data_IF_481072944483
#
_entry.id   IF_481072944483
#
_cell.length_a   1.000
_cell.length_b   1.000
_cell.length_c   1.000
_cell.angle_alpha   90.00
_cell.angle_beta   90.00
_cell.angle_gamma   90.00
#
_symmetry.space_group_name_H-M   'P 1'
#
loop_
_entity.id
_entity.type
_entity.pdbx_description
1 polymer ?
#
# COMPACT_ATOMS: atom_id res chain seq x y z
N UNK A 1 4.91 12.61 -8.54
CA UNK A 1 5.93 13.40 -7.46
C UNK A 1 5.05 13.62 -5.66
N UNK A 2 5.62 13.00 -4.93
CA UNK A 2 4.92 13.09 -3.72
C UNK A 2 5.98 14.07 -2.53
N UNK A 3 5.48 15.06 -2.25
CA UNK A 3 5.59 16.06 -1.62
C UNK A 3 4.43 16.56 -0.48
N UNK A 4 5.14 16.13 1.37
CA UNK A 4 4.67 16.09 2.34
C UNK A 4 5.21 17.45 3.08
N UNK A 5 4.14 18.21 3.23
CA UNK A 5 4.66 19.60 3.92
C UNK A 5 4.46 20.07 5.18
N UNK A 6 4.83 20.07 6.32
CA UNK A 6 4.43 20.32 7.46
C UNK A 6 4.72 22.43 7.72
N UNK A 7 3.35 22.73 8.59
CA UNK A 7 3.13 23.90 9.03
C UNK A 7 4.01 24.35 10.13
N UNK A 8 4.89 24.64 9.80
CA UNK A 8 5.85 26.20 10.63
C UNK A 8 4.88 27.19 10.62
N UNK A 9 4.34 27.40 12.95
CA UNK A 9 3.02 28.27 12.59
C UNK A 9 3.99 29.24 12.95
N UNK A 10 5.01 29.20 13.71
CA UNK A 10 5.90 30.56 14.43
C UNK A 10 6.48 31.40 12.75
N UNK A 11 6.49 30.72 12.01
CA UNK A 11 7.57 31.34 10.93
C UNK A 11 5.89 31.62 9.67
N UNK A 12 4.99 31.27 9.96
CA UNK A 12 4.07 31.48 9.37
C UNK A 12 4.11 30.70 8.01
N UNK A 13 4.60 29.46 7.71
CA UNK A 13 5.05 28.74 6.33
C UNK A 13 5.24 27.81 6.48
N UNK A 14 5.00 26.89 5.20
CA UNK A 14 5.36 25.36 4.92
C UNK A 14 6.49 25.01 5.05
N UNK A 15 6.85 24.28 5.31
CA UNK A 15 8.11 23.67 5.57
C UNK A 15 8.41 21.64 4.82
N UNK A 16 9.49 21.41 3.55
CA UNK A 16 9.30 20.21 3.43
C UNK A 16 9.95 18.75 4.56
N UNK A 17 8.74 18.46 4.95
CA UNK A 17 8.83 16.99 5.70
C UNK A 17 9.29 16.02 4.81
N UNK A 18 9.03 15.74 3.53
CA UNK A 18 9.18 14.27 2.73
C UNK A 18 9.45 14.76 1.27
N UNK A 19 10.07 14.01 0.76
CA UNK A 19 9.90 14.09 -1.17
C UNK A 19 10.22 13.00 -1.43
N UNK A 20 9.57 12.36 -2.18
CA UNK A 20 9.54 11.09 -2.80
C UNK A 20 9.24 10.85 -4.24
N UNK A 21 9.81 10.63 -5.25
CA UNK A 21 9.40 11.35 -6.99
C UNK A 21 8.88 9.82 -7.74
N UNK A 22 9.18 8.82 -6.68
CA UNK A 22 8.76 7.38 -7.33
C UNK A 22 7.52 6.77 -6.69
N UNK A 23 7.06 7.58 -5.76
CA UNK A 23 6.21 6.71 -5.24
C UNK A 23 4.83 7.19 -5.50
N UNK A 24 4.30 8.01 -6.20
CA UNK A 24 3.27 8.11 -7.34
C UNK A 24 3.23 7.35 -8.35
N UNK A 25 3.10 6.14 -8.29
CA UNK A 25 3.45 5.35 -10.00
C UNK A 25 2.18 6.61 -10.81
N UNK A 26 2.87 5.94 -12.53
CA UNK A 26 1.99 6.19 -13.31
C UNK A 26 1.44 5.21 -14.52
N UNK A 27 0.53 5.07 -15.26
CA UNK A 27 0.41 3.86 -16.10
C UNK A 27 1.95 3.68 -16.90
N UNK A 28 2.40 2.75 -16.70
CA UNK A 28 3.59 1.64 -17.86
C UNK A 28 3.06 1.32 -18.57
N UNK A 29 1.71 1.04 -18.89
CA UNK A 29 1.32 0.73 -20.72
C UNK A 29 -0.02 1.16 -21.05
N UNK A 30 -0.15 1.10 -22.00
CA UNK A 30 -1.74 1.88 -22.94
C UNK A 30 -3.03 1.23 -22.14
N UNK A 31 -2.85 0.34 -21.93
CA UNK A 31 -3.83 -1.05 -21.51
C UNK A 31 -4.00 -0.96 -19.99
N UNK A 32 -3.31 -0.62 -19.20
CA UNK A 32 -3.41 -0.16 -17.78
C UNK A 32 -4.33 1.54 -17.31
N UNK A 33 -4.87 1.20 -16.38
CA UNK A 33 -5.33 2.24 -15.73
C UNK A 33 -4.50 3.46 -14.97
N UNK A 34 -4.89 4.38 -14.81
CA UNK A 34 -4.00 5.38 -13.45
C UNK A 34 -4.56 4.34 -12.05
N UNK A 35 -2.90 4.06 -11.98
CA UNK A 35 -2.78 3.19 -10.96
C UNK A 35 -2.93 3.75 -9.38
N UNK A 36 -2.65 5.53 -9.47
CA UNK A 36 -2.84 6.10 -7.76
C UNK A 36 -4.49 6.38 -7.98
N UNK A 37 -4.93 6.06 -6.69
CA UNK A 37 -6.23 6.43 -6.78
C UNK A 37 -6.94 7.20 -5.39
N UNK A 38 -5.76 7.19 -4.70
CA UNK A 38 -6.31 8.32 -3.51
C UNK A 38 -4.73 8.52 -2.18
N UNK A 39 -4.87 10.02 -2.36
CA UNK A 39 -4.32 9.94 -0.79
C UNK A 39 -5.20 10.85 0.14
N UNK A 40 -5.01 10.21 1.38
CA UNK A 40 -5.72 10.26 3.01
C UNK A 40 -4.90 10.61 4.07
N UNK A 41 -5.40 11.45 4.41
CA UNK A 41 -4.66 11.68 6.11
C UNK A 41 -6.10 11.28 7.34
N UNK A 42 -5.57 10.52 7.59
CA UNK A 42 -7.02 10.26 8.98
C UNK A 42 -6.31 10.11 10.33
N UNK A 43 -5.95 10.92 11.49
CA UNK A 43 -5.83 10.39 12.74
C UNK A 43 -4.24 10.42 12.65
N UNK A 44 -3.23 11.61 11.75
CA UNK A 44 -1.86 11.17 11.94
C UNK A 44 -1.45 9.95 11.02
N UNK A 45 -2.37 9.39 10.37
CA UNK A 45 -1.14 8.77 8.98
C UNK A 45 -2.19 9.04 7.75
N UNK A 46 -1.00 9.05 7.20
CA UNK A 46 -0.61 9.19 5.71
C UNK A 46 -0.94 7.61 4.91
N UNK A 47 -2.29 7.82 4.10
CA UNK A 47 -3.14 6.75 3.29
C UNK A 47 -2.68 7.24 1.90
N UNK A 48 -1.61 6.09 1.26
CA UNK A 48 -1.87 6.00 0.10
C UNK A 48 -2.74 5.06 -0.29
N UNK A 49 -3.52 4.92 -1.54
CA UNK A 49 -4.25 3.52 -2.29
C UNK A 49 -3.93 3.51 -3.77
N UNK A 50 -3.57 2.38 -4.07
CA UNK A 50 -3.22 1.84 -5.74
C UNK A 50 -4.14 0.62 -6.13
N UNK A 51 -4.68 1.12 -7.12
CA UNK A 51 -5.33 0.00 -7.93
C UNK A 51 -4.32 -0.29 -9.61
N UNK A 52 -4.29 -1.55 -9.38
CA UNK A 52 -3.61 -2.22 -11.04
C UNK A 52 -4.49 -2.79 -11.55
N UNK A 53 -5.19 -2.15 -12.54
CA UNK A 53 -6.23 -3.19 -13.80
C UNK A 53 -5.67 -2.73 -14.72
N UNK A 54 -5.75 -3.59 -15.77
CA UNK A 54 -5.45 -3.89 -17.36
C UNK A 54 -6.48 -4.10 -17.69
N UNK A 55 -7.03 -3.38 -18.91
CA UNK A 55 -7.76 -3.65 -20.22
C UNK A 55 -7.77 -4.74 -21.03
N UNK A 56 -6.38 -4.97 -21.16
CA UNK A 56 -6.15 -6.20 -22.32
C UNK A 56 -4.74 -7.21 -21.40
N UNK A 57 -4.60 -8.53 -21.63
CA UNK A 57 -3.23 -8.91 -21.07
C UNK A 57 -2.91 -9.61 -19.89
N UNK A 58 -4.24 -9.56 -19.04
CA UNK A 58 -3.91 -9.43 -17.34
C UNK A 58 -5.47 -10.33 -17.18
N UNK A 59 -5.53 -11.25 -16.51
CA UNK A 59 -6.81 -11.90 -15.70
C UNK A 59 -6.91 -11.21 -13.87
N UNK A 60 -5.74 -10.92 -14.02
CA UNK A 60 -5.73 -10.08 -12.26
C UNK A 60 -5.66 -9.18 -12.24
N UNK A 61 -6.31 -8.24 -10.91
CA UNK A 61 -6.29 -7.23 -10.80
C UNK A 61 -5.78 -6.94 -9.18
N UNK A 62 -5.01 -6.11 -8.77
CA UNK A 62 -4.98 -5.60 -7.44
C UNK A 62 -5.32 -4.09 -6.87
N UNK A 63 -5.80 -4.10 -5.33
CA UNK A 63 -5.47 -3.01 -4.74
C UNK A 63 -4.91 -3.17 -3.54
N UNK A 64 -4.23 -1.59 -3.11
CA UNK A 64 -3.12 -1.51 -2.46
C UNK A 64 -3.25 -0.07 -1.83
N UNK A 65 -2.81 -0.33 -0.24
CA UNK A 65 -3.23 0.53 1.05
C UNK A 65 -1.95 0.89 1.71
N UNK A 66 -0.98 1.73 1.47
CA UNK A 66 -0.24 1.98 2.35
C UNK A 66 -0.22 2.93 3.50
N UNK A 67 0.14 2.78 5.03
CA UNK A 67 -0.20 3.51 5.66
C UNK A 67 1.22 3.92 6.19
N UNK A 68 1.05 5.34 6.20
CA UNK A 68 2.49 6.47 6.72
C UNK A 68 2.03 6.87 8.29
N UNK A 69 3.26 6.61 8.83
CA UNK A 69 2.92 7.56 10.35
C UNK A 69 4.26 8.42 10.26
N UNK A 70 4.29 9.72 10.62
CA UNK A 70 5.51 10.46 11.11
C UNK A 70 5.93 9.57 12.66
N UNK A 71 7.27 9.15 12.39
CA UNK A 71 7.60 8.71 13.72
C UNK A 71 9.37 8.91 13.51
N UNK A 72 9.78 9.89 14.74
CA UNK A 72 10.86 9.85 15.11
C UNK A 72 11.20 10.62 13.85
N UNK A 73 10.88 11.65 13.39
CA UNK A 73 11.87 12.41 12.12
C UNK A 73 11.49 11.70 10.58
N UNK A 74 11.09 10.19 10.60
CA UNK A 74 10.69 9.92 8.70
C UNK A 74 9.04 9.25 8.85
N UNK A 75 8.79 9.37 7.77
CA UNK A 75 7.13 8.87 7.55
C UNK A 75 7.51 7.74 7.86
N UNK A 76 7.20 6.45 9.03
CA UNK A 76 7.27 5.23 8.74
C UNK A 76 6.22 4.39 8.06
N UNK A 77 6.42 3.53 7.28
CA UNK A 77 5.21 2.47 6.98
C UNK A 77 4.97 1.37 7.99
N UNK A 78 3.89 1.70 8.32
CA UNK A 78 2.90 1.13 9.74
C UNK A 78 1.98 -0.13 9.64
N UNK A 79 1.80 0.20 8.50
CA UNK A 79 0.83 -1.02 7.58
C UNK A 79 0.57 -1.31 5.92
N UNK A 80 -0.04 -2.33 5.58
CA UNK A 80 0.07 -2.42 4.37
C UNK A 80 -1.59 -2.99 3.97
N UNK A 81 -2.25 -2.99 3.13
CA UNK A 81 -3.21 -3.77 2.70
C UNK A 81 -2.99 -4.24 1.51
N UNK A 82 -3.05 -5.48 0.91
CA UNK A 82 -3.11 -5.67 -0.10
C UNK A 82 -4.25 -6.81 -0.83
N UNK A 83 -4.99 -6.82 -1.80
CA UNK A 83 -5.81 -7.35 -2.13
C UNK A 83 -5.66 -7.80 -3.95
N UNK A 84 -5.50 -8.76 -3.97
CA UNK A 84 -5.69 -9.60 -5.58
C UNK A 84 -6.60 -10.40 -6.11
N UNK A 85 -6.69 -9.84 -6.79
CA UNK A 85 -7.99 -10.94 -7.94
C UNK A 85 -7.54 -10.99 -9.12
N UNK A 86 -9.04 -12.61 -9.41
CA UNK A 86 -8.73 -12.90 -10.54
C UNK A 86 -10.19 -12.90 -10.77
N UNK A 87 -9.93 -11.97 -12.40
CA UNK A 87 -11.24 -11.56 -12.78
C UNK A 87 -12.20 -12.87 -13.41
N UNK A 88 -11.69 -13.75 -14.12
CA UNK A 88 -12.24 -15.21 -14.52
C UNK A 88 -12.83 -15.76 -13.46
N UNK A 89 -12.29 -15.96 -12.84
CA UNK A 89 -12.64 -17.03 -11.10
C UNK A 89 -13.33 -16.73 -10.05
N UNK A 90 -13.37 -15.27 -10.12
CA UNK A 90 -13.57 -14.10 -9.13
C UNK A 90 -12.67 -14.21 -7.91
N UNK A 91 -12.04 -15.30 -7.93
CA UNK A 91 -11.07 -15.38 -6.18
C UNK A 91 -10.33 -14.45 -5.95
N UNK A 92 -10.35 -14.29 -4.54
CA UNK A 92 -9.87 -12.75 -4.53
C UNK A 92 -8.90 -13.48 -3.01
N UNK A 93 -7.75 -12.54 -2.90
CA UNK A 93 -6.61 -12.75 -1.40
C UNK A 93 -6.31 -11.33 -1.45
N UNK A 94 -6.94 -11.49 -0.03
CA UNK A 94 -6.33 -9.73 1.27
C UNK A 94 -5.07 -10.40 1.98
N UNK A 95 -4.17 -9.97 1.76
CA UNK A 95 -3.00 -9.76 3.21
C UNK A 95 -2.66 -8.30 3.77
N UNK A 96 -2.99 -8.34 4.70
CA UNK A 96 -2.89 -7.36 5.77
C UNK A 96 -1.92 -7.25 6.55
N UNK A 97 -1.73 -6.56 7.08
CA UNK A 97 0.06 -6.15 7.86
C UNK A 97 -0.04 -4.85 8.33
N UNK A 98 0.17 -5.22 10.04
CA UNK A 98 0.10 -4.41 10.96
C UNK A 98 2.25 -4.45 11.26
N UNK A 99 2.72 -3.55 10.99
CA UNK A 99 4.01 -3.57 11.20
C UNK A 99 4.60 -3.44 12.27
N UNK A 100 3.65 -2.81 13.56
CA UNK A 100 4.01 -1.97 14.48
C UNK A 100 3.88 -3.39 15.81
N UNK A 101 2.80 -4.31 15.45
CA UNK A 101 2.87 -5.72 15.92
C UNK A 101 3.32 -6.65 15.30
N UNK A 102 4.03 -6.75 14.43
CA UNK A 102 4.11 -7.72 13.63
C UNK A 102 3.19 -9.07 13.47
N UNK A 103 1.92 -8.69 13.20
CA UNK A 103 0.92 -9.27 13.21
C UNK A 103 0.27 -9.08 11.44
N UNK A 104 0.16 -10.24 10.81
CA UNK A 104 -0.82 -10.43 9.32
C UNK A 104 -2.16 -11.40 9.62
N UNK A 105 -2.69 -10.38 8.55
CA UNK A 105 -3.68 -12.14 8.25
C UNK A 105 -3.38 -12.07 6.55
N UNK A 106 -4.22 -13.63 6.16
CA UNK A 106 -4.36 -13.54 4.87
C UNK A 106 -5.72 -14.37 4.87
N UNK A 107 -6.54 -13.11 3.55
CA UNK A 107 -8.32 -13.85 3.88
C UNK A 107 -8.09 -13.99 1.88
N UNK A 108 -8.96 -15.35 1.57
CA UNK A 108 -9.10 -15.91 0.79
C UNK A 108 -10.72 -15.59 0.46
N UNK A 109 -11.06 -15.41 -0.74
CA UNK A 109 -12.74 -15.28 -0.48
C UNK A 109 -12.68 -15.35 -2.12
N UNK A 110 -14.18 -14.86 -2.75
CA UNK A 110 -14.36 -14.79 -4.12
C UNK A 110 -15.59 -13.42 -3.80
N UNK A 111 -15.37 -13.28 -4.91
CA UNK A 111 -16.46 -12.19 -5.56
C UNK A 111 -18.13 -12.71 -5.12
N UNK A 112 -18.62 -14.00 -5.92
CA UNK A 112 -19.55 -14.56 -4.84
C UNK A 112 -19.33 -14.83 -3.61
N UNK A 113 -19.99 -13.65 -3.10
CA UNK A 113 -20.48 -13.74 -1.92
C UNK A 113 -20.89 -15.02 -1.18
N UNK A 114 -21.73 -16.14 -2.04
CA UNK A 114 -21.87 -17.20 -1.07
C UNK A 114 -20.37 -18.17 -1.21
N UNK A 115 -19.77 -17.57 -1.12
CA UNK A 115 -17.95 -18.33 -1.48
C UNK A 115 -17.79 -17.76 0.18
N UNK A 116 -17.78 -18.53 1.45
CA UNK A 116 -17.13 -18.29 2.49
C UNK A 116 -15.80 -17.81 2.30
N UNK A 117 -15.34 -17.01 3.04
CA UNK A 117 -14.15 -16.16 3.52
C UNK A 117 -13.57 -16.82 4.54
N UNK A 118 -12.02 -17.30 3.71
CA UNK A 118 -11.22 -17.97 5.18
C UNK A 118 -9.98 -17.09 5.74
N UNK A 119 -9.90 -17.21 6.95
CA UNK A 119 -8.76 -16.56 7.15
C UNK A 119 -7.62 -17.14 8.46
N UNK A 120 -6.75 -16.45 7.85
CA UNK A 120 -5.52 -17.27 8.38
C UNK A 120 -4.68 -15.77 9.22
N UNK A 121 -4.32 -16.13 10.56
CA UNK A 121 -3.56 -14.79 11.38
C UNK A 121 -1.90 -15.61 11.22
N UNK A 122 -1.04 -14.60 11.04
CA UNK A 122 0.50 -15.16 10.93
C UNK A 122 1.06 -14.27 11.67
N UNK A 123 2.29 -14.50 12.28
CA UNK A 123 3.11 -13.53 12.79
C UNK A 123 4.17 -13.11 11.87
N UNK A 124 4.64 -12.05 11.44
CA UNK A 124 5.84 -11.41 10.08
C UNK A 124 6.58 -10.62 11.43
N UNK A 125 7.68 -10.81 11.14
CA UNK A 125 8.78 -10.15 11.95
C UNK A 125 9.80 -9.26 10.72
N UNK A 126 9.39 -7.71 10.94
CA UNK A 126 10.77 -6.99 10.71
C UNK A 126 11.81 -6.35 11.82
N UNK A 127 12.90 -6.26 11.16
CA UNK A 127 13.71 -5.62 11.95
C UNK A 127 13.95 -4.45 12.53
N UNK A 128 13.15 -3.87 11.43
CA UNK A 128 12.97 -2.46 11.08
C UNK A 128 11.80 -1.49 10.19
N UNK A 129 10.88 -0.60 10.70
CA UNK A 129 10.10 -0.65 10.00
C UNK A 129 10.77 0.42 8.28
N UNK A 130 9.86 0.11 7.14
CA UNK A 130 10.24 0.86 5.99
C UNK A 130 9.91 2.21 5.96
N UNK A 131 10.09 3.28 5.61
CA UNK A 131 9.88 4.57 5.25
C UNK A 131 10.36 4.73 3.74
N UNK A 132 9.81 6.22 2.93
CA UNK A 132 9.93 6.33 1.86
C UNK A 132 11.21 6.67 1.46
N UNK A 133 12.27 6.34 2.27
CA UNK A 133 13.70 6.38 1.97
C UNK A 133 14.27 4.97 1.66
N UNK A 134 13.77 3.46 2.32
CA UNK A 134 13.62 2.66 2.23
C UNK A 134 13.30 1.65 0.93
N UNK A 135 11.70 2.03 1.14
CA UNK A 135 10.32 1.78 0.16
C UNK A 135 10.57 2.47 -0.82
N UNK A 136 11.13 2.81 -1.82
CA UNK A 136 11.20 4.09 -2.62
C UNK A 136 9.94 4.35 -3.71
N UNK A 137 9.45 3.02 -3.95
CA UNK A 137 8.40 2.74 -5.24
C UNK A 137 6.97 1.66 -4.65
N UNK A 138 6.13 1.91 -4.71
CA UNK A 138 5.40 0.71 -4.84
C UNK A 138 5.78 -0.63 -5.25
N UNK A 139 5.17 -1.08 -4.90
CA UNK A 139 5.09 -2.75 -5.50
C UNK A 139 6.76 -3.19 -5.99
N UNK A 140 7.96 -2.78 -4.96
CA UNK A 140 9.29 -2.88 -4.84
C UNK A 140 9.91 -3.65 -3.47
N UNK A 141 8.67 -3.79 -2.58
CA UNK A 141 9.54 -4.74 -1.02
C UNK A 141 8.77 -6.21 -1.36
N UNK A 142 9.63 -6.96 -1.60
CA UNK A 142 9.77 -8.31 -1.16
C UNK A 142 9.23 -8.81 0.25
N UNK A 143 8.19 -8.91 0.58
CA UNK A 143 7.86 -8.76 2.24
C UNK A 143 7.76 -10.24 2.24
N UNK A 144 7.25 -11.30 1.32
CA UNK A 144 7.68 -12.78 1.24
C UNK A 144 8.00 -13.41 0.10
N UNK A 145 8.21 -14.56 0.10
CA UNK A 145 8.34 -14.79 -1.47
C UNK A 145 7.73 -15.08 -2.46
N UNK A 146 7.76 -14.41 -3.60
CA UNK A 146 6.96 -13.76 -4.56
C UNK A 146 5.84 -12.95 -4.41
N UNK A 147 6.20 -12.08 -3.11
CA UNK A 147 4.61 -11.02 -2.27
C UNK A 147 5.49 -9.77 -2.46
N UNK A 148 5.09 -9.21 -3.50
CA UNK A 148 5.53 -7.44 -3.37
C UNK A 148 4.64 -6.64 -3.10
N UNK A 149 4.97 -5.83 -1.55
CA UNK A 149 4.44 -5.00 -1.27
C UNK A 149 4.89 -3.52 -1.94
#
# INVERSE_FOLDING_TARGET
>A
MLIILFKNAAEKRYEIAEQNNTFIMIPDSPTMSEPFQAVKIKNGVLQIDFEIWYSAGSWGTSQSVYKFKYINNEFALIGADKTESMRNTGETETRSYNFLTNKMSVTTGNYDEKVKKKVRWKTYKIDKLKTFRTFVKPFNWEIEQDYFL
#
